data_IF_743704562813
#
_entry.id   IF_743704562813
#
_cell.length_a   1.000
_cell.length_b   1.000
_cell.length_c   1.000
_cell.angle_alpha   90.00
_cell.angle_beta   90.00
_cell.angle_gamma   90.00
#
_symmetry.space_group_name_H-M   'P 1'
#
loop_
_entity.id
_entity.type
_entity.pdbx_description
1 polymer ?
#
# COMPACT_ATOMS: atom_id res chain seq x y z
N UNK A 1 11.55 12.17 -2.78
CA UNK A 1 12.65 11.84 -1.92
C UNK A 1 13.20 13.54 -1.03
N UNK A 2 13.69 13.82 -1.76
CA UNK A 2 13.98 15.31 -1.40
C UNK A 2 12.50 16.16 -1.17
N UNK A 3 11.61 16.55 -1.97
CA UNK A 3 10.26 17.12 -1.59
C UNK A 3 9.75 16.83 -0.38
N UNK A 4 9.93 15.26 -0.46
CA UNK A 4 9.21 14.72 1.32
C UNK A 4 10.33 15.16 2.47
N UNK A 5 11.84 15.11 2.08
CA UNK A 5 12.33 15.57 3.20
C UNK A 5 12.01 17.37 3.62
N UNK A 6 12.00 17.79 2.70
CA UNK A 6 11.73 19.38 2.80
C UNK A 6 10.48 19.59 3.58
N UNK A 7 9.47 18.41 3.22
CA UNK A 7 8.05 18.51 4.05
C UNK A 7 8.29 18.35 5.61
N UNK A 8 9.18 17.44 5.68
CA UNK A 8 9.52 16.86 7.28
C UNK A 8 10.21 17.93 8.11
N UNK A 9 11.10 18.89 7.43
CA UNK A 9 11.41 20.33 7.95
C UNK A 9 10.58 21.22 8.27
N UNK A 10 9.40 21.71 7.40
CA UNK A 10 7.96 22.45 7.29
C UNK A 10 7.44 21.88 8.44
N UNK A 11 7.52 20.60 8.88
CA UNK A 11 6.07 20.39 9.46
C UNK A 11 7.09 20.20 11.18
N UNK A 12 8.19 19.49 11.29
CA UNK A 12 9.05 19.91 12.43
C UNK A 12 9.13 21.32 12.68
N UNK A 13 8.89 22.34 12.01
CA UNK A 13 8.91 24.35 12.10
C UNK A 13 7.48 24.31 12.43
N UNK A 14 6.52 23.53 12.46
CA UNK A 14 5.02 24.07 12.16
C UNK A 14 5.10 24.42 13.98
N UNK A 15 4.34 25.57 14.04
CA UNK A 15 3.49 26.85 15.10
C UNK A 15 1.66 26.51 15.78
N UNK A 16 1.25 25.94 14.58
CA UNK A 16 -0.01 25.55 14.60
C UNK A 16 -0.34 24.26 14.29
N UNK A 17 -1.55 23.42 14.71
CA UNK A 17 -2.17 22.19 14.13
C UNK A 17 -2.48 21.94 12.88
N UNK A 18 -3.41 23.63 12.74
CA UNK A 18 -3.31 23.44 10.79
C UNK A 18 -2.32 23.55 10.00
N UNK A 19 -0.91 24.02 10.56
CA UNK A 19 0.18 23.48 9.52
C UNK A 19 0.30 22.27 9.52
N UNK A 20 0.60 21.63 11.08
CA UNK A 20 1.10 20.40 11.01
C UNK A 20 -0.33 19.51 10.30
N UNK A 21 -1.21 19.63 10.17
CA UNK A 21 -2.17 18.79 9.48
C UNK A 21 -1.71 18.93 7.88
N UNK A 22 -1.54 20.15 7.26
CA UNK A 22 -1.48 20.35 5.93
C UNK A 22 -0.17 19.77 5.50
N UNK A 23 0.96 19.77 6.18
CA UNK A 23 1.84 19.44 6.36
C UNK A 23 1.75 17.34 6.22
N UNK A 24 1.27 17.60 7.06
CA UNK A 24 1.04 15.68 6.80
C UNK A 24 0.49 15.03 6.41
N UNK A 25 -0.60 15.77 5.74
CA UNK A 25 -1.62 15.83 4.23
C UNK A 25 -0.57 15.90 2.86
N UNK A 26 0.59 16.77 3.00
CA UNK A 26 1.10 17.23 1.77
C UNK A 26 2.49 15.53 1.85
N UNK A 27 2.63 15.10 2.92
CA UNK A 27 4.07 14.11 3.35
C UNK A 27 3.07 12.60 2.70
N UNK A 28 1.78 12.55 2.34
CA UNK A 28 1.25 11.70 1.72
C UNK A 28 1.69 11.54 0.45
N UNK A 29 2.63 12.06 -0.63
CA UNK A 29 2.94 12.23 -1.68
C UNK A 29 4.10 11.34 -1.78
N UNK A 30 4.63 10.41 -0.47
CA UNK A 30 5.46 9.91 -0.03
C UNK A 30 5.23 8.39 -0.61
N UNK A 31 3.88 8.28 -0.60
CA UNK A 31 3.33 7.03 -1.73
C UNK A 31 3.85 6.57 -3.18
N UNK A 32 3.84 8.09 -3.55
CA UNK A 32 4.16 8.13 -5.04
C UNK A 32 5.23 7.24 -4.98
N UNK A 33 6.39 7.30 -4.76
CA UNK A 33 7.81 7.38 -4.31
C UNK A 33 7.90 5.23 -4.99
N UNK A 34 6.75 4.73 -3.73
CA UNK A 34 6.38 3.37 -3.30
C UNK A 34 6.48 2.94 -4.84
N UNK A 35 5.37 3.38 -5.34
CA UNK A 35 5.70 2.81 -6.89
C UNK A 35 6.16 3.12 -7.90
N UNK A 36 7.09 3.81 -7.69
CA UNK A 36 8.63 4.22 -9.08
C UNK A 36 9.27 3.16 -8.57
N UNK A 37 9.51 2.81 -7.41
CA UNK A 37 10.47 1.59 -6.82
C UNK A 37 9.88 0.26 -7.23
N UNK A 38 8.31 -0.11 -7.35
CA UNK A 38 8.29 -1.59 -7.83
C UNK A 38 8.57 -1.47 -9.14
N UNK A 39 8.51 -0.77 -9.53
CA UNK A 39 8.72 -0.32 -11.40
C UNK A 39 10.47 -0.61 -11.63
N UNK A 40 10.67 0.27 -11.26
CA UNK A 40 12.33 -0.07 -11.16
C UNK A 40 13.08 -1.50 -10.78
N UNK A 41 12.36 -1.90 -9.67
CA UNK A 41 12.58 -3.28 -8.94
C UNK A 41 12.32 -4.47 -10.37
N UNK A 42 11.07 -4.16 -10.84
CA UNK A 42 11.17 -5.03 -11.90
C UNK A 42 11.46 -4.73 -13.43
N UNK A 43 11.92 -3.86 -13.40
CA UNK A 43 12.95 -3.83 -14.69
C UNK A 43 14.64 -4.38 -14.47
N UNK A 44 15.07 -4.60 -13.16
CA UNK A 44 16.38 -4.79 -12.63
C UNK A 44 16.45 -6.70 -12.53
N UNK A 45 15.04 -7.30 -11.92
CA UNK A 45 15.19 -8.20 -11.49
C UNK A 45 14.61 -9.00 -12.67
N UNK A 46 14.57 -10.48 -12.98
CA UNK A 46 14.01 -11.76 -13.86
C UNK A 46 12.45 -11.82 -13.51
N UNK A 47 11.66 -12.06 -14.30
CA UNK A 47 10.33 -12.64 -13.53
C UNK A 47 10.20 -13.55 -12.59
N UNK A 48 10.83 -14.55 -12.89
CA UNK A 48 10.87 -15.73 -11.83
C UNK A 48 11.83 -15.40 -10.18
N UNK A 49 12.19 -14.27 -10.46
CA UNK A 49 12.94 -13.53 -9.32
C UNK A 49 12.48 -12.28 -8.58
N UNK A 50 11.61 -12.19 -9.20
CA UNK A 50 10.49 -10.55 -9.08
C UNK A 50 9.77 -10.39 -7.80
N UNK A 51 9.14 -11.86 -7.23
CA UNK A 51 8.41 -11.87 -6.18
C UNK A 51 9.55 -11.29 -4.70
N UNK A 52 10.28 -11.85 -4.94
CA UNK A 52 11.97 -11.78 -3.88
C UNK A 52 12.29 -10.30 -3.69
N UNK A 53 12.41 -10.36 -4.70
CA UNK A 53 13.12 -8.78 -4.65
C UNK A 53 12.18 -7.48 -4.74
N UNK A 54 11.17 -7.87 -4.87
CA UNK A 54 9.80 -6.81 -4.69
C UNK A 54 9.28 -6.77 -3.12
N UNK A 55 9.43 -8.13 -2.77
CA UNK A 55 9.20 -8.58 -0.81
C UNK A 55 10.15 -7.69 -0.47
N UNK A 56 11.89 -7.57 -0.64
CA UNK A 56 12.73 -7.01 -0.16
C UNK A 56 12.31 -5.71 -0.08
N UNK A 57 12.23 -4.66 -1.55
CA UNK A 57 11.80 -3.26 -1.28
C UNK A 57 10.67 -3.03 -0.26
N UNK A 58 9.28 -3.71 -0.82
CA UNK A 58 8.44 -3.87 0.01
C UNK A 58 8.67 -3.35 1.79
N UNK A 59 8.90 -4.44 2.16
CA UNK A 59 9.00 -5.26 3.21
C UNK A 59 10.31 -4.15 4.05
N UNK A 60 11.14 -4.11 3.31
CA UNK A 60 12.44 -2.70 4.16
C UNK A 60 11.80 -1.49 4.09
N UNK A 61 11.15 -1.00 2.89
CA UNK A 61 10.28 0.02 3.33
C UNK A 61 9.53 0.40 4.44
N UNK A 62 8.49 -0.35 4.42
CA UNK A 62 7.64 -0.49 5.60
C UNK A 62 8.68 -0.80 6.90
N UNK A 63 9.46 -1.67 7.35
CA UNK A 63 10.10 -1.69 8.51
C UNK A 63 10.81 -0.82 8.68
N UNK A 64 11.05 0.80 7.99
CA UNK A 64 11.30 1.84 8.27
C UNK A 64 10.12 2.92 9.41
N UNK A 65 9.39 1.92 9.42
CA UNK A 65 7.79 2.14 10.18
C UNK A 65 7.92 1.63 12.23
N UNK A 66 8.59 0.69 11.92
CA UNK A 66 9.24 -0.21 12.81
C UNK A 66 10.36 0.47 13.64
N UNK A 67 11.42 1.19 12.71
CA UNK A 67 12.58 1.83 13.45
C UNK A 67 12.43 3.18 13.87
N UNK A 68 11.09 3.83 13.20
CA UNK A 68 10.45 5.07 13.76
C UNK A 68 9.83 5.00 14.83
N UNK A 69 8.84 4.33 15.13
CA UNK A 69 8.19 3.81 16.39
C UNK A 69 9.05 3.89 17.36
N UNK A 70 10.38 2.88 17.48
CA UNK A 70 11.15 2.64 18.44
C UNK A 70 12.03 3.78 18.61
N UNK A 71 12.70 4.56 17.38
CA UNK A 71 14.10 5.21 17.87
C UNK A 71 13.53 7.00 18.29
N UNK A 72 12.17 6.85 17.16
CA UNK A 72 11.96 8.13 17.32
C UNK A 72 11.91 8.90 19.07
N UNK A 73 11.10 8.18 19.65
CA UNK A 73 11.20 8.51 21.09
C UNK A 73 12.06 8.74 21.85
N UNK A 74 13.21 7.52 21.75
CA UNK A 74 14.29 8.33 22.46
C UNK A 74 15.09 9.20 21.42
N UNK A 75 15.17 9.64 20.28
CA UNK A 75 15.68 10.96 19.76
C UNK A 75 15.05 12.06 20.04
N UNK A 76 13.65 12.01 20.34
CA UNK A 76 12.88 13.28 21.08
C UNK A 76 13.11 13.37 22.46
N UNK A 77 13.34 12.47 23.27
CA UNK A 77 14.32 12.44 24.60
C UNK A 77 15.10 12.74 24.37
N UNK A 78 16.64 11.98 23.94
CA UNK A 78 17.97 12.82 23.66
C UNK A 78 18.28 14.22 23.45
N UNK A 79 17.22 14.70 22.17
CA UNK A 79 17.26 16.15 21.61
C UNK A 79 16.79 16.65 23.41
N UNK A 80 15.53 16.43 23.95
CA UNK A 80 15.59 17.62 25.23
C UNK A 80 14.71 18.35 24.89
N UNK A 81 14.05 18.39 26.06
CA UNK A 81 12.99 19.61 25.85
C UNK A 81 11.63 19.21 25.34
N UNK A 82 10.79 20.74 25.40
CA UNK A 82 9.22 20.39 24.65
C UNK A 82 9.36 20.25 23.08
N UNK A 83 10.50 20.73 22.32
CA UNK A 83 10.59 21.03 21.00
C UNK A 83 11.63 19.60 20.50
N UNK A 84 12.05 18.30 21.39
CA UNK A 84 12.61 17.44 21.22
C UNK A 84 11.92 16.22 19.81
N UNK A 85 10.91 16.38 19.85
CA UNK A 85 10.20 15.59 18.72
C UNK A 85 10.55 16.45 17.19
N UNK A 86 10.74 17.50 16.83
CA UNK A 86 10.65 18.57 16.27
C UNK A 86 12.35 18.60 15.41
N UNK A 87 13.53 18.04 16.27
CA UNK A 87 14.26 17.78 15.71
C UNK A 87 14.63 16.26 15.21
N UNK A 88 13.87 15.55 16.21
CA UNK A 88 13.80 14.10 15.68
C UNK A 88 13.12 13.87 14.55
N UNK A 89 11.79 14.33 14.07
CA UNK A 89 11.57 14.45 12.94
C UNK A 89 12.24 15.10 12.06
N UNK A 90 12.91 16.49 12.25
CA UNK A 90 13.62 17.29 11.66
C UNK A 90 14.58 16.44 10.75
N UNK A 91 15.71 15.38 12.06
CA UNK A 91 16.67 14.64 11.07
C UNK A 91 16.57 13.97 10.31
N UNK A 92 15.27 13.33 10.39
CA UNK A 92 14.71 12.21 9.09
C UNK A 92 14.83 13.27 7.62
N UNK A 93 14.00 14.15 8.31
CA UNK A 93 13.88 15.30 6.85
C UNK A 93 15.27 15.79 6.25
N UNK A 94 16.25 15.44 6.74
CA UNK A 94 17.71 15.80 6.30
C UNK A 94 18.52 14.77 5.68
N UNK A 95 18.26 13.50 6.63
CA UNK A 95 18.59 12.22 6.20
C UNK A 95 17.67 11.81 4.47
N UNK A 96 16.50 12.06 4.12
CA UNK A 96 15.83 12.00 3.21
C UNK A 96 16.42 12.70 2.22
N UNK A 97 16.40 13.84 2.39
CA UNK A 97 17.24 14.93 1.34
C UNK A 97 18.58 14.45 0.79
N UNK A 98 19.79 14.34 1.93
CA UNK A 98 21.08 13.59 1.48
C UNK A 98 21.13 12.36 0.88
N UNK A 99 19.55 11.66 1.16
CA UNK A 99 19.62 10.06 0.26
C UNK A 99 19.29 10.24 -0.78
N UNK A 100 18.54 11.35 -0.98
CA UNK A 100 18.14 11.91 -2.32
C UNK A 100 18.73 12.48 -3.45
N UNK A 101 19.99 12.93 -2.73
CA UNK A 101 21.44 12.56 -3.98
C UNK A 101 22.13 11.40 -3.93
N UNK A 102 22.32 11.05 -2.83
CA UNK A 102 22.93 9.72 -3.23
C UNK A 102 22.07 8.50 -4.33
N UNK A 103 20.79 8.79 -4.26
CA UNK A 103 20.12 7.39 -5.12
C UNK A 103 20.01 8.94 -6.58
N UNK A 104 20.02 9.91 -6.87
CA UNK A 104 19.51 10.11 -7.90
C UNK A 104 21.32 10.20 -8.85
N UNK A 105 22.26 10.09 -8.31
CA UNK A 105 23.87 9.87 -8.65
C UNK A 105 23.99 8.45 -8.90
N UNK A 106 22.97 7.12 -7.89
CA UNK A 106 23.53 6.07 -8.12
C UNK A 106 22.51 4.64 -8.85
N UNK A 107 21.59 5.19 -9.09
CA UNK A 107 20.06 4.90 -9.48
C UNK A 107 20.21 4.71 -11.39
N UNK A 108 19.67 3.62 -11.95
CA UNK A 108 19.62 3.39 -13.77
C UNK A 108 18.41 3.04 -13.98
N UNK A 109 17.73 3.67 -14.44
CA UNK A 109 15.79 2.56 -15.29
C UNK A 109 16.19 1.83 -15.14
N UNK A 110 17.26 1.13 -16.09
CA UNK A 110 17.25 -0.45 -16.45
C UNK A 110 19.00 -1.10 -16.33
N UNK A 111 19.05 -1.89 -16.58
CA UNK A 111 20.03 -2.65 -16.28
C UNK A 111 21.01 -2.03 -17.74
N UNK A 112 22.20 -2.14 -18.23
CA UNK A 112 23.06 -2.16 -19.04
C UNK A 112 22.67 -2.79 -20.55
N UNK A 113 22.17 -2.73 -21.30
CA UNK A 113 22.09 -3.34 -22.52
C UNK A 113 20.52 -3.80 -22.12
N UNK A 114 19.40 -3.28 -21.32
CA UNK A 114 18.28 -3.80 -21.08
C UNK A 114 17.28 -2.93 -22.32
N UNK A 115 16.12 -3.49 -22.62
CA UNK A 115 15.48 -2.58 -23.16
C UNK A 115 14.17 -2.32 -22.15
N UNK A 116 13.80 -0.53 -22.19
CA UNK A 116 13.03 -0.19 -21.28
C UNK A 116 11.37 -0.27 -22.11
N UNK A 117 10.51 -0.88 -21.30
CA UNK A 117 9.08 -1.03 -22.16
C UNK A 117 8.49 0.18 -21.23
N UNK A 118 8.18 1.14 -22.10
CA UNK A 118 7.62 2.30 -21.90
C UNK A 118 6.18 2.14 -22.50
N UNK A 119 5.05 2.12 -21.20
CA UNK A 119 3.74 2.86 -21.30
C UNK A 119 3.07 3.18 -22.54
N UNK A 120 2.70 3.21 -23.64
CA UNK A 120 2.19 3.73 -24.73
C UNK A 120 1.49 4.82 -24.64
N UNK A 121 0.55 4.89 -23.94
CA UNK A 121 -0.83 5.68 -23.25
C UNK A 121 -0.50 6.09 -22.07
N UNK A 122 -0.43 7.66 -21.40
CA UNK A 122 -0.21 7.92 -19.71
C UNK A 122 -1.68 8.24 -18.92
N UNK A 123 -1.91 8.68 -18.09
CA UNK A 123 -2.68 8.80 -17.20
C UNK A 123 -3.98 7.80 -17.35
N UNK A 124 -3.91 6.35 -17.42
CA UNK A 124 -4.99 5.62 -17.15
C UNK A 124 -3.94 4.23 -17.40
N UNK A 125 -4.66 3.06 -17.03
CA UNK A 125 -4.83 1.76 -17.55
C UNK A 125 -5.30 1.77 -18.77
N UNK A 126 -5.00 0.86 -19.60
CA UNK A 126 -5.47 0.86 -21.21
C UNK A 126 -5.93 -0.94 -21.14
N UNK A 127 -7.48 -0.51 -21.02
CA UNK A 127 -7.80 -2.21 -20.79
C UNK A 127 -8.55 -2.72 -22.57
N UNK A 128 -8.62 -4.10 -22.84
CA UNK A 128 -8.67 -4.90 -23.88
C UNK A 128 -10.12 -5.25 -24.56
N UNK A 129 -10.62 -4.92 -23.38
CA UNK A 129 -12.50 -5.05 -23.59
C UNK A 129 -13.18 -4.03 -23.31
N UNK A 130 -14.67 -4.00 -23.46
CA UNK A 130 -15.89 -2.85 -23.41
C UNK A 130 -15.70 -3.61 -21.97
N UNK A 131 -16.31 -4.98 -21.48
CA UNK A 131 -16.40 -5.45 -19.97
C UNK A 131 -15.46 -5.14 -19.10
N UNK A 132 -13.99 -5.31 -19.65
CA UNK A 132 -13.17 -5.03 -18.57
C UNK A 132 -13.12 -2.98 -18.41
N UNK A 133 -13.33 -2.72 -19.48
CA UNK A 133 -13.76 -1.02 -18.83
C UNK A 133 -14.56 -0.19 -18.32
N UNK A 134 -15.60 -1.10 -18.60
CA UNK A 134 -17.02 -0.94 -17.40
C UNK A 134 -16.38 -1.26 -16.10
N UNK A 135 -15.74 -2.34 -15.88
CA UNK A 135 -15.28 -2.64 -14.33
C UNK A 135 -14.41 -1.97 -14.00
N UNK A 136 -12.98 -1.87 -15.11
CA UNK A 136 -12.02 -0.54 -14.25
C UNK A 136 -12.50 0.80 -14.43
N UNK A 137 -13.43 1.28 -14.83
CA UNK A 137 -14.07 2.59 -14.17
C UNK A 137 -15.42 2.31 -13.57
N UNK A 138 -15.68 1.35 -12.92
CA UNK A 138 -16.76 1.15 -11.63
C UNK A 138 -15.27 1.03 -10.50
N UNK A 139 -14.85 0.24 -10.81
CA UNK A 139 -13.01 -0.09 -9.51
C UNK A 139 -12.20 1.34 -9.32
N UNK A 140 -12.73 2.28 -10.18
CA UNK A 140 -11.93 3.56 -9.54
C UNK A 140 -12.62 4.77 -8.61
N UNK A 141 -14.48 4.12 -8.35
CA UNK A 141 -15.23 4.49 -7.39
C UNK A 141 -14.66 4.68 -6.14
N UNK A 142 -14.45 3.27 -5.48
CA UNK A 142 -14.33 3.25 -4.08
C UNK A 142 -12.98 4.27 -3.94
N UNK A 143 -11.97 4.41 -4.22
CA UNK A 143 -10.89 5.51 -4.10
C UNK A 143 -11.46 6.67 -4.30
N UNK A 144 -12.25 7.49 -4.46
CA UNK A 144 -13.21 8.61 -3.76
C UNK A 144 -13.81 8.76 -3.39
N UNK A 145 -14.58 7.45 -3.17
CA UNK A 145 -15.68 6.68 -1.84
C UNK A 145 -14.71 7.35 -0.94
N UNK A 146 -13.40 6.76 -0.34
CA UNK A 146 -13.09 6.95 0.65
C UNK A 146 -12.65 8.30 1.04
N UNK A 147 -12.15 9.31 0.48
CA UNK A 147 -11.79 10.34 0.27
C UNK A 147 -12.88 11.18 1.07
N UNK A 148 -14.39 10.74 -0.03
CA UNK A 148 -15.69 11.39 0.62
C UNK A 148 -15.62 11.32 1.70
N UNK A 149 -15.71 9.70 2.49
CA UNK A 149 -15.85 9.29 4.01
C UNK A 149 -14.85 10.04 4.77
N UNK A 150 -13.19 10.43 4.02
CA UNK A 150 -12.49 11.32 5.17
C UNK A 150 -13.16 12.52 5.16
N UNK A 151 -13.55 13.05 4.41
CA UNK A 151 -13.82 14.23 4.63
C UNK A 151 -15.60 14.67 5.19
N UNK A 152 -16.16 13.70 5.39
CA UNK A 152 -17.39 13.86 6.40
C UNK A 152 -17.02 13.34 7.47
N UNK A 153 -16.37 12.43 7.86
CA UNK A 153 -15.59 11.78 9.31
C UNK A 153 -14.84 13.29 9.46
N UNK A 154 -14.18 14.78 8.72
CA UNK A 154 -13.43 15.50 9.31
C UNK A 154 -14.53 16.64 9.26
N UNK A 155 -15.68 16.95 8.86
CA UNK A 155 -16.48 17.67 8.93
C UNK A 155 -17.66 18.11 10.32
N UNK A 156 -18.23 18.96 10.35
CA UNK A 156 -18.92 19.28 11.42
C UNK A 156 -19.80 18.24 12.04
N UNK A 157 -20.12 17.57 10.92
CA UNK A 157 -20.89 15.98 11.38
C UNK A 157 -19.97 14.99 11.71
N UNK A 158 -18.83 15.45 11.90
CA UNK A 158 -17.90 13.87 12.22
C UNK A 158 -17.06 14.72 13.72
N UNK A 159 -15.90 15.16 13.08
CA UNK A 159 -15.13 15.26 14.21
C UNK A 159 -14.59 16.82 14.33
N UNK A 160 -15.41 17.42 13.76
CA UNK A 160 -15.05 19.27 13.69
C UNK A 160 -14.14 19.98 13.40
N UNK A 161 -13.04 18.99 12.70
CA UNK A 161 -11.62 19.79 11.95
C UNK A 161 -11.83 20.41 11.26
N UNK A 162 -13.06 20.25 9.84
CA UNK A 162 -13.51 21.37 8.57
C UNK A 162 -14.31 21.87 9.23
N UNK A 163 -14.66 23.33 8.81
CA UNK A 163 -15.50 23.97 8.61
C UNK A 163 -16.89 23.33 7.82
N UNK A 164 -18.14 23.90 7.64
CA UNK A 164 -19.01 22.99 6.07
C UNK A 164 -18.41 23.74 5.01
N UNK A 165 -17.58 25.20 4.92
CA UNK A 165 -17.40 25.49 3.48
C UNK A 165 -16.32 24.75 3.47
N UNK A 166 -15.04 24.15 4.33
CA UNK A 166 -13.99 23.48 3.86
C UNK A 166 -14.05 22.52 3.49
N UNK A 167 -15.60 21.22 4.10
CA UNK A 167 -15.85 20.63 3.48
C UNK A 167 -16.66 20.36 2.20
N UNK A 168 -17.56 21.56 2.11
CA UNK A 168 -18.23 21.56 0.57
C UNK A 168 -16.84 21.42 -0.88
N UNK A 169 -16.16 22.13 -0.25
CA UNK A 169 -14.94 22.76 -1.03
C UNK A 169 -14.30 21.29 -1.07
N UNK A 170 -13.64 20.69 -0.32
CA UNK A 170 -13.13 19.10 -0.67
C UNK A 170 -13.78 18.62 -1.20
N UNK A 171 -15.18 18.21 -0.82
CA UNK A 171 -16.20 17.56 -1.94
C UNK A 171 -16.18 17.93 -3.01
N UNK A 172 -16.29 19.09 -4.08
CA UNK A 172 -16.51 19.96 -5.13
C UNK A 172 -14.65 19.48 -5.52
N UNK A 173 -14.02 19.61 -5.07
CA UNK A 173 -12.82 18.91 -5.64
C UNK A 173 -12.14 17.60 -5.80
N UNK A 174 -13.16 17.00 -5.23
CA UNK A 174 -13.51 15.36 -5.36
C UNK A 174 -14.37 15.06 -6.35
N UNK A 175 -15.09 15.72 -6.53
CA UNK A 175 -15.96 15.65 -7.69
C UNK A 175 -15.60 16.03 -9.17
N UNK A 176 -14.24 17.01 -9.15
CA UNK A 176 -13.99 17.34 -9.92
C UNK A 176 -12.65 16.63 -10.44
N UNK A 177 -12.20 16.30 -9.36
CA UNK A 177 -11.11 14.95 -9.69
C UNK A 177 -11.65 13.89 -10.27
N UNK A 178 -12.74 13.64 -9.94
CA UNK A 178 -13.53 11.82 -10.59
C UNK A 178 -13.97 12.46 -11.86
N UNK A 179 -14.35 13.91 -12.13
CA UNK A 179 -15.06 13.70 -13.59
C UNK A 179 -13.33 14.08 -14.55
N UNK A 180 -12.14 14.75 -13.89
CA UNK A 180 -10.54 14.45 -14.77
C UNK A 180 -10.39 12.89 -15.13
N UNK A 181 -10.28 12.20 -13.88
CA UNK A 181 -9.97 10.45 -14.07
C UNK A 181 -11.04 10.06 -14.65
N UNK A 182 -11.88 9.91 -14.83
CA UNK A 182 -12.63 9.54 -16.32
C UNK A 182 -12.47 9.83 -17.15
N UNK A 183 -12.32 11.54 -17.36
CA UNK A 183 -12.12 11.68 -18.82
C UNK A 183 -10.54 11.25 -19.42
N UNK A 184 -9.88 10.89 -18.68
CA UNK A 184 -8.71 10.03 -18.66
C UNK A 184 -8.84 8.85 -19.14
N UNK A 185 -9.76 8.23 -17.89
CA UNK A 185 -9.98 6.70 -18.52
C UNK A 185 -10.64 6.51 -20.40
N UNK A 186 -11.72 7.64 -20.35
CA UNK A 186 -12.26 7.40 -21.67
C UNK A 186 -10.95 7.84 -22.66
N UNK A 187 -10.18 8.70 -22.59
CA UNK A 187 -8.90 9.32 -23.08
C UNK A 187 -8.20 8.27 -24.06
N UNK A 188 -7.69 7.25 -22.91
CA UNK A 188 -6.41 5.94 -23.07
C UNK A 188 -7.61 4.73 -23.56
N UNK A 189 -8.96 5.06 -23.42
CA UNK A 189 -9.46 3.63 -23.83
C UNK A 189 -10.96 3.42 -25.04
N UNK A 190 -10.54 4.84 -25.31
CA UNK A 190 -11.55 5.19 -26.66
C UNK A 190 -11.47 4.31 -27.96
N UNK A 191 -10.26 3.96 -27.92
CA UNK A 191 -9.97 2.86 -29.23
C UNK A 191 -10.93 1.42 -29.50
N UNK A 192 -11.25 1.33 -27.95
CA UNK A 192 -12.65 0.16 -27.75
C UNK A 192 -13.71 0.29 -28.20
N UNK A 193 -14.25 1.75 -28.73
CA UNK A 193 -15.35 2.20 -29.33
C UNK A 193 -15.59 2.48 -30.39
N UNK A 194 -13.90 2.96 -31.16
CA UNK A 194 -13.83 3.19 -32.57
C UNK A 194 -13.26 2.23 -33.44
N UNK A 195 -13.25 0.82 -33.41
CA UNK A 195 -12.91 -0.59 -33.79
C UNK A 195 -11.13 -0.04 -34.14
N UNK A 196 -10.36 0.25 -33.70
CA UNK A 196 -8.98 0.41 -33.36
C UNK A 196 -8.71 -0.82 -32.42
N UNK A 197 -7.59 -1.60 -32.81
CA UNK A 197 -7.29 -2.61 -32.27
C UNK A 197 -6.49 -1.94 -30.91
N UNK A 198 -6.34 -2.89 -29.68
CA UNK A 198 -5.51 -2.15 -28.56
C UNK A 198 -4.49 -1.87 -28.82
N UNK A 199 -3.58 -1.40 -28.29
CA UNK A 199 -2.12 -1.25 -28.29
C UNK A 199 -0.61 -2.32 -27.67
N UNK A 200 -1.87 -2.85 -26.48
CA UNK A 200 -1.42 -3.71 -25.26
C UNK A 200 -2.08 -4.79 -25.64
N UNK A 201 -1.18 -5.98 -25.07
CA UNK A 201 -1.44 -7.83 -25.42
C UNK A 201 -2.60 -7.90 -24.68
N UNK A 202 -3.56 -8.71 -25.03
CA UNK A 202 -4.79 -8.85 -24.29
C UNK A 202 -4.51 -9.49 -22.86
N UNK A 203 -5.08 -8.55 -21.77
CA UNK A 203 -5.08 -9.28 -20.26
C UNK A 203 -6.56 -9.12 -20.26
N UNK A 204 -6.68 -9.68 -19.05
CA UNK A 204 -8.39 -9.19 -18.04
C UNK A 204 -8.11 -8.74 -16.72
N UNK A 205 -8.77 -7.13 -16.94
CA UNK A 205 -8.55 -6.39 -15.81
C UNK A 205 -9.16 -7.10 -14.64
N UNK A 206 -10.04 -8.06 -14.75
CA UNK A 206 -10.43 -8.78 -13.16
C UNK A 206 -9.13 -9.72 -12.25
N UNK A 207 -7.83 -9.75 -13.24
CA UNK A 207 -6.66 -9.81 -12.60
C UNK A 207 -6.47 -8.83 -11.56
N UNK A 208 -6.11 -7.55 -12.29
CA UNK A 208 -5.86 -6.08 -11.54
C UNK A 208 -6.94 -6.14 -10.21
N UNK A 209 -8.58 -6.38 -10.55
CA UNK A 209 -9.20 -6.38 -9.46
C UNK A 209 -8.99 -6.78 -8.37
N UNK A 210 -8.97 -8.37 -8.61
CA UNK A 210 -8.51 -9.53 -7.66
C UNK A 210 -6.95 -8.53 -6.39
N UNK A 211 -6.44 -8.21 -7.42
CA UNK A 211 -4.98 -8.33 -6.70
C UNK A 211 -5.65 -6.45 -5.36
N UNK A 212 -6.05 -5.49 -6.27
CA UNK A 212 -6.79 -4.45 -5.53
C UNK A 212 -7.27 -4.68 -4.06
N UNK A 213 -8.36 -5.32 -4.22
CA UNK A 213 -9.15 -6.51 -3.30
C UNK A 213 -8.14 -7.09 -2.27
N UNK A 214 -7.35 -7.88 -2.38
CA UNK A 214 -6.20 -8.05 -1.72
C UNK A 214 -5.11 -7.45 -1.20
N UNK A 215 -4.47 -6.30 -1.69
CA UNK A 215 -3.75 -5.47 -1.12
C UNK A 215 -4.67 -4.75 -0.12
N UNK A 216 -5.77 -3.73 -0.37
CA UNK A 216 -6.85 -3.60 0.65
C UNK A 216 -6.90 -4.09 1.81
N UNK A 217 -7.27 -5.58 1.71
CA UNK A 217 -7.49 -6.84 2.82
C UNK A 217 -6.14 -6.47 3.68
N UNK A 218 -5.18 -7.06 3.03
CA UNK A 218 -3.38 -7.26 3.77
C UNK A 218 -2.75 -5.43 3.82
N UNK A 219 -2.45 -4.63 3.57
CA UNK A 219 -1.84 -3.88 3.61
C UNK A 219 -2.91 -2.67 4.32
N UNK A 220 -4.17 -2.54 3.86
CA UNK A 220 -5.12 -1.94 3.95
C UNK A 220 -5.35 -2.25 5.61
N UNK A 221 -5.27 -3.33 6.58
CA UNK A 221 -5.05 -3.68 7.75
C UNK A 221 -4.09 -3.06 8.03
N UNK A 222 -2.99 -3.53 7.71
CA UNK A 222 -1.49 -3.52 8.33
C UNK A 222 -1.38 -2.04 8.93
N UNK A 223 -1.82 -1.27 7.82
CA UNK A 223 -2.02 0.28 8.49
C UNK A 223 -3.06 0.53 9.37
N UNK A 224 -4.30 0.14 9.72
CA UNK A 224 -4.93 0.60 10.85
C UNK A 224 -4.15 -0.51 11.70
N UNK A 225 -4.01 -1.49 11.86
CA UNK A 225 -3.47 -2.48 13.26
C UNK A 225 -2.02 -1.61 13.76
N UNK A 226 -1.54 -1.52 13.30
CA UNK A 226 -0.14 -0.40 13.42
C UNK A 226 -0.29 0.34 14.07
N UNK A 227 -1.71 1.79 14.02
CA UNK A 227 -1.75 2.60 14.29
C UNK A 227 -2.51 2.22 15.51
N UNK A 228 -3.64 1.21 15.73
CA UNK A 228 -4.36 1.26 16.84
C UNK A 228 -3.52 0.30 17.84
N UNK A 229 -3.00 -0.42 17.56
CA UNK A 229 -2.22 -1.72 18.70
C UNK A 229 -1.70 -0.95 19.82
N UNK A 230 -0.75 0.04 19.81
CA UNK A 230 -0.48 0.68 21.25
C UNK A 230 -1.22 1.23 21.90
N UNK A 231 -2.20 1.46 21.51
CA UNK A 231 -3.81 1.98 22.43
C UNK A 231 -4.30 0.78 22.92
N UNK A 232 -4.53 -0.35 21.85
CA UNK A 232 -5.02 -1.77 22.30
C UNK A 232 -4.52 -2.42 23.16
N UNK A 233 -2.93 -1.80 23.28
CA UNK A 233 -2.19 -2.93 24.42
C UNK A 233 -2.61 -2.32 25.54
N UNK A 234 -2.50 -1.25 25.86
CA UNK A 234 -2.39 -0.15 27.05
C UNK A 234 -3.86 -0.39 27.63
N UNK A 235 -4.73 -0.18 27.17
CA UNK A 235 -6.09 -0.50 27.39
C UNK A 235 -6.87 -1.99 28.12
N UNK A 236 -5.74 -2.87 26.93
CA UNK A 236 -6.45 -4.26 27.69
C UNK A 236 -5.83 -4.85 28.65
N UNK A 237 -4.39 -4.55 28.57
CA UNK A 237 -2.88 -5.04 29.07
C UNK A 237 -2.96 -4.19 30.41
N UNK A 238 -2.70 -3.24 30.70
CA UNK A 238 -2.74 -2.08 31.71
C UNK A 238 -0.65 -1.59 31.92
N UNK A 239 -0.31 -1.89 30.50
CA UNK A 239 0.83 -1.47 30.48
C UNK A 239 1.24 -0.53 29.90
N UNK A 240 2.56 0.33 30.36
CA UNK A 240 3.33 1.67 30.19
C UNK A 240 3.25 1.73 28.59
N UNK A 241 2.88 3.27 28.20
CA UNK A 241 2.95 3.03 26.82
C UNK A 241 4.42 2.63 25.95
N UNK A 242 5.54 2.56 26.45
CA UNK A 242 6.51 2.43 25.54
C UNK A 242 6.43 0.98 25.89
N UNK A 243 6.24 0.33 26.72
CA UNK A 243 6.11 -1.18 26.38
C UNK A 243 4.68 -1.27 25.59
N UNK A 244 3.99 -0.88 25.40
CA UNK A 244 2.72 -0.78 24.72
C UNK A 244 3.61 -0.48 22.75
N UNK A 245 4.17 0.50 23.14
CA UNK A 245 4.75 0.97 21.61
C UNK A 245 5.90 -0.24 20.74
N UNK A 246 6.75 -0.62 21.76
CA UNK A 246 7.16 -1.83 21.81
C UNK A 246 6.85 -3.47 21.21
N UNK A 247 5.38 -3.86 21.55
CA UNK A 247 4.73 -4.72 21.52
C UNK A 247 4.12 -4.86 20.03
N UNK A 248 3.95 -3.77 20.00
CA UNK A 248 2.98 -2.93 18.99
C UNK A 248 3.79 -2.56 17.52
N UNK A 249 5.20 -2.51 17.86
CA UNK A 249 6.48 -2.02 16.91
C UNK A 249 6.67 -3.82 16.51
N UNK A 250 6.97 -4.92 17.10
CA UNK A 250 6.81 -6.30 16.96
C UNK A 250 6.25 -6.38 15.45
N UNK A 251 4.78 -6.22 15.60
CA UNK A 251 4.06 -6.13 14.14
C UNK A 251 4.61 -5.82 12.97
N UNK A 252 5.38 -4.76 13.11
CA UNK A 252 5.83 -3.75 11.73
C UNK A 252 7.23 -4.14 11.55
N UNK A 253 8.18 -4.87 12.75
CA UNK A 253 9.12 -5.61 12.59
C UNK A 253 9.53 -6.47 11.59
N UNK A 254 8.18 -7.43 11.54
CA UNK A 254 7.78 -8.69 10.87
C UNK A 254 7.41 -8.08 9.09
N UNK A 255 7.62 -6.87 8.85
CA UNK A 255 7.87 -6.66 7.03
C UNK A 255 9.06 -6.78 6.75
N UNK A 256 10.26 -6.71 7.77
CA UNK A 256 11.81 -7.22 7.15
C UNK A 256 12.05 -8.84 6.67
N UNK A 257 11.35 -9.93 7.26
CA UNK A 257 11.48 -10.76 6.77
C UNK A 257 10.08 -11.80 6.81
N UNK A 258 8.87 -11.01 6.88
CA UNK A 258 7.57 -12.28 6.04
C UNK A 258 7.27 -11.38 4.55
N UNK A 259 7.64 -10.26 4.43
CA UNK A 259 7.39 -10.00 3.53
C UNK A 259 8.20 -10.07 2.07
N UNK A 260 9.11 -10.06 2.09
CA UNK A 260 10.57 -10.92 1.73
C UNK A 260 10.27 -12.56 1.65
N UNK A 261 9.72 -13.27 2.56
CA UNK A 261 9.36 -14.50 2.65
C UNK A 261 8.49 -15.21 1.42
N UNK A 262 6.96 -13.89 1.82
CA UNK A 262 6.05 -13.84 0.97
C UNK A 262 6.42 -13.99 -1.12
N UNK A 263 7.25 -13.10 -1.09
CA UNK A 263 7.85 -13.26 -2.16
C UNK A 263 8.32 -14.28 -2.50
N UNK A 264 9.41 -14.85 -2.19
CA UNK A 264 9.98 -15.57 -2.30
C UNK A 264 9.32 -17.05 -2.15
N UNK A 265 8.42 -17.25 -1.70
CA UNK A 265 7.41 -18.29 -1.72
C UNK A 265 6.37 -18.39 -2.66
N UNK A 266 6.05 -17.42 -3.11
CA UNK A 266 5.58 -17.07 -4.45
C UNK A 266 6.21 -17.96 -5.52
N UNK A 267 7.19 -16.59 -5.77
CA UNK A 267 8.22 -17.76 -6.89
C UNK A 267 8.45 -18.81 -6.92
N UNK A 268 8.75 -19.46 -5.46
CA UNK A 268 9.30 -20.82 -5.33
C UNK A 268 7.66 -22.03 -5.79
N UNK A 269 7.26 -21.72 -5.00
CA UNK A 269 5.83 -22.47 -4.89
C UNK A 269 4.53 -22.32 -5.41
N UNK A 270 4.73 -21.11 -6.68
CA UNK A 270 3.03 -21.05 -7.06
C UNK A 270 3.05 -19.52 -6.10
N UNK A 271 2.74 -18.14 -7.45
CA UNK A 271 2.00 -17.02 -6.65
C UNK A 271 0.59 -17.08 -6.12
N UNK A 272 -0.15 -17.11 -6.96
CA UNK A 272 -1.88 -17.50 -6.31
C UNK A 272 -1.81 -18.62 -5.37
N UNK A 273 -1.25 -19.81 -4.93
CA UNK A 273 -1.28 -20.33 -3.91
C UNK A 273 -0.53 -19.92 -2.99
N UNK A 274 0.55 -19.45 -2.46
CA UNK A 274 1.29 -18.61 -1.40
C UNK A 274 0.09 -17.09 -1.10
N UNK A 275 -0.32 -16.58 -2.08
CA UNK A 275 -1.11 -15.56 -1.79
C UNK A 275 -2.73 -16.10 -0.61
N UNK A 276 -3.08 -17.29 -1.64
CA UNK A 276 -4.36 -17.74 -0.48
C UNK A 276 -3.50 -18.26 0.82
N UNK A 277 -2.72 -19.02 0.81
CA UNK A 277 -2.82 -19.91 1.77
C UNK A 277 -2.07 -18.71 3.02
N UNK A 278 -1.96 -17.19 2.37
CA UNK A 278 -1.48 -16.19 3.48
C UNK A 278 -2.78 -15.40 4.11
N UNK A 279 -3.66 -15.16 3.11
CA UNK A 279 -5.03 -14.80 3.20
C UNK A 279 -5.99 -15.35 3.76
N UNK A 280 -5.98 -16.66 4.21
CA UNK A 280 -6.80 -17.84 5.08
C UNK A 280 -5.94 -17.79 6.19
N UNK A 281 -4.48 -17.52 6.47
CA UNK A 281 -3.53 -17.08 7.47
C UNK A 281 -3.70 -15.96 8.02
N UNK A 282 -3.82 -14.93 7.31
CA UNK A 282 -4.76 -13.42 7.79
C UNK A 282 -6.45 -13.85 8.69
N UNK A 283 -6.75 -14.28 7.75
CA UNK A 283 -8.28 -14.60 8.47
C UNK A 283 -8.35 -15.21 9.51
N UNK A 284 -7.82 -16.70 9.87
CA UNK A 284 -7.42 -17.36 11.35
C UNK A 284 -6.87 -16.05 11.99
N UNK A 285 -5.52 -15.58 11.43
CA UNK A 285 -5.37 -14.95 12.75
C UNK A 285 -5.94 -13.52 12.88
N UNK A 286 -6.97 -12.74 12.31
CA UNK A 286 -7.58 -11.97 12.62
C UNK A 286 -8.92 -12.25 13.83
N UNK A 287 -9.73 -13.48 13.44
CA UNK A 287 -10.72 -14.36 14.22
C UNK A 287 -9.72 -14.57 15.32
N UNK A 288 -8.22 -14.83 15.54
CA UNK A 288 -7.98 -15.28 16.84
C UNK A 288 -7.86 -13.70 17.53
N UNK A 289 -7.35 -12.70 17.03
CA UNK A 289 -7.17 -11.76 17.38
C UNK A 289 -8.63 -10.55 18.10
N UNK A 290 -9.57 -10.88 17.45
CA UNK A 290 -10.91 -10.42 17.90
C UNK A 290 -11.59 -11.34 19.05
N UNK A 291 -10.80 -12.53 19.77
CA UNK A 291 -11.13 -12.78 21.03
C UNK A 291 -9.82 -12.58 22.22
N UNK A 292 -9.26 -11.90 21.91
CA UNK A 292 -8.19 -10.84 22.94
C UNK A 292 -9.13 -9.93 23.62
N UNK A 293 -8.58 -10.54 25.11
CA UNK A 293 -9.13 -9.80 26.23
C UNK A 293 -8.19 -9.51 27.39
N UNK A 294 -8.49 -8.56 28.83
CA UNK A 294 -7.96 -8.90 29.93
C UNK A 294 -7.12 -10.43 30.53
N UNK A 295 -8.05 -11.11 29.99
CA UNK A 295 -7.45 -12.68 30.61
C UNK A 295 -6.46 -13.32 29.89
N UNK A 296 -6.05 -12.86 29.15
CA UNK A 296 -4.60 -13.21 28.23
C UNK A 296 -3.94 -12.93 28.99
N UNK A 297 -2.71 -14.09 28.71
CA UNK A 297 -1.48 -13.17 29.08
C UNK A 297 -1.07 -12.73 27.79
N UNK A 298 0.11 -11.82 28.17
CA UNK A 298 0.74 -10.99 27.33
C UNK A 298 1.81 -11.21 26.14
N UNK A 299 2.08 -12.40 26.43
CA UNK A 299 2.72 -13.30 25.76
C UNK A 299 2.51 -13.86 24.76
N UNK A 300 1.52 -14.57 25.13
CA UNK A 300 0.28 -15.13 24.18
C UNK A 300 -0.57 -14.22 23.47
N UNK A 301 -0.55 -13.07 23.84
CA UNK A 301 -1.57 -11.71 22.64
C UNK A 301 -0.21 -11.55 21.78
N UNK A 302 0.54 -11.44 22.01
CA UNK A 302 2.14 -10.63 21.43
C UNK A 302 2.28 -11.58 20.59
N UNK A 303 2.31 -12.97 20.53
CA UNK A 303 2.73 -14.55 19.71
C UNK A 303 1.31 -14.12 18.59
N UNK A 304 0.17 -13.99 19.21
CA UNK A 304 -0.38 -14.29 18.29
C UNK A 304 -0.67 -12.49 16.86
N UNK A 305 -1.00 -11.82 17.49
CA UNK A 305 -0.22 -10.39 16.82
C UNK A 305 0.80 -10.66 15.92
N UNK A 306 2.31 -11.75 16.43
CA UNK A 306 3.31 -12.28 15.46
C UNK A 306 2.93 -12.92 14.24
N UNK A 307 2.65 -13.76 15.04
CA UNK A 307 2.04 -14.72 13.79
C UNK A 307 1.03 -14.16 12.64
N UNK A 308 0.09 -13.67 13.35
CA UNK A 308 -1.14 -12.44 12.08
C UNK A 308 -0.46 -11.92 11.06
N UNK A 309 0.85 -11.38 11.87
CA UNK A 309 1.80 -10.30 10.92
C UNK A 309 2.32 -10.72 9.77
N UNK A 310 2.66 -12.30 10.08
CA UNK A 310 3.26 -12.93 8.92
C UNK A 310 2.94 -13.10 8.07
N UNK A 311 1.52 -13.46 8.20
CA UNK A 311 0.76 -13.63 7.01
C UNK A 311 0.46 -12.50 6.55
N UNK A 312 -0.27 -11.34 7.03
CA UNK A 312 -0.76 -10.18 6.41
C UNK A 312 0.73 -9.69 5.32
N UNK A 313 2.02 -9.51 5.98
CA UNK A 313 3.17 -9.11 5.45
C UNK A 313 3.58 -10.37 4.06
N UNK A 314 3.44 -11.71 4.45
CA UNK A 314 3.16 -12.36 3.53
C UNK A 314 2.58 -12.27 2.22
N UNK A 315 1.01 -11.97 2.53
CA UNK A 315 0.21 -11.62 1.53
C UNK A 315 0.48 -10.57 0.89
N UNK A 316 1.25 -8.84 1.18
CA UNK A 316 1.80 -8.03 0.54
C UNK A 316 2.72 -7.98 -0.54
N UNK A 317 3.56 -8.72 0.32
CA UNK A 317 4.68 -9.98 -0.74
C UNK A 317 4.51 -10.35 -2.00
N UNK A 318 2.92 -11.83 -1.56
CA UNK A 318 2.72 -12.31 -2.69
C UNK A 318 1.79 -11.30 -3.71
N UNK A 319 0.78 -10.63 -3.41
CA UNK A 319 0.26 -9.49 -4.29
C UNK A 319 1.77 -8.63 -5.34
N UNK A 320 2.37 -8.55 -4.56
CA UNK A 320 3.72 -7.64 -5.62
C UNK A 320 3.89 -8.47 -6.67
N UNK A 321 4.00 -9.98 -6.37
CA UNK A 321 4.93 -11.10 -6.88
C UNK A 321 4.10 -11.34 -8.59
N UNK A 322 3.01 -10.84 -8.27
CA UNK A 322 1.64 -11.37 -9.23
C UNK A 322 1.95 -9.55 -10.48
N UNK A 323 1.97 -8.81 -9.70
CA UNK A 323 1.35 -7.49 -10.22
C UNK A 323 2.24 -7.02 -11.52
N UNK A 324 4.16 -7.45 -11.43
CA UNK A 324 4.91 -6.88 -12.64
C UNK A 324 4.48 -8.51 -14.21
N UNK A 325 3.59 -9.50 -13.47
CA UNK A 325 3.50 -10.55 -14.23
C UNK A 325 2.23 -10.31 -15.24
N UNK A 326 1.12 -9.49 -14.68
CA UNK A 326 -0.32 -9.54 -15.26
C UNK A 326 0.38 -8.45 -16.73
N UNK A 327 0.79 -7.69 -16.93
CA UNK A 327 0.70 -6.56 -18.11
C UNK A 327 2.63 -5.82 -17.57
N UNK A 328 3.74 -6.34 -18.13
CA UNK A 328 4.93 -5.46 -17.46
C UNK A 328 4.97 -4.13 -18.28
N UNK A 329 4.81 -3.22 -19.54
CA UNK A 329 4.61 -1.91 -19.50
C UNK A 329 3.90 -1.34 -18.71
N UNK A 330 2.63 -1.85 -18.09
CA UNK A 330 1.98 -1.47 -17.13
C UNK A 330 2.38 -1.85 -15.96
N UNK A 331 3.18 -2.22 -15.58
CA UNK A 331 3.38 -2.65 -13.89
C UNK A 331 3.16 -1.30 -13.17
N UNK A 332 3.61 -0.17 -13.71
CA UNK A 332 3.61 1.12 -12.81
C UNK A 332 2.12 1.15 -12.19
N UNK A 333 1.13 1.41 -13.48
CA UNK A 333 0.20 1.93 -13.04
C UNK A 333 -0.68 0.69 -12.53
N UNK A 334 -0.43 -0.88 -12.59
CA UNK A 334 -1.49 -1.61 -11.83
C UNK A 334 -0.88 -1.42 -10.31
N UNK A 335 0.39 -1.43 -10.17
CA UNK A 335 1.23 -1.00 -8.50
C UNK A 335 0.67 0.13 -7.59
N UNK A 336 0.17 0.64 -8.97
CA UNK A 336 -0.48 2.32 -8.29
C UNK A 336 -1.86 2.28 -7.61
N UNK A 337 -2.13 1.33 -8.57
CA UNK A 337 -3.94 1.00 -8.30
C UNK A 337 -4.31 0.36 -7.28
N UNK A 338 -3.27 -0.83 -6.67
CA UNK A 338 -3.17 -1.98 -5.78
C UNK A 338 -2.90 -0.72 -4.80
N UNK A 339 -1.57 -0.37 -4.48
CA UNK A 339 -1.12 0.50 -3.96
C UNK A 339 -2.36 1.77 -3.06
N UNK A 340 -3.22 2.48 -4.39
CA UNK A 340 -4.31 3.41 -3.99
C UNK A 340 -5.13 2.44 -3.26
N UNK A 341 -5.37 0.97 -3.27
CA UNK A 341 -6.78 0.49 -3.16
C UNK A 341 -6.01 -0.05 -1.26
N UNK A 342 -4.41 -0.27 -1.58
CA UNK A 342 -4.09 -0.58 0.28
C UNK A 342 -4.35 0.64 1.28
N UNK A 343 -4.28 1.76 0.30
CA UNK A 343 -4.65 3.49 0.90
C UNK A 343 -6.16 3.55 1.35
N UNK A 344 -6.94 3.18 0.70
CA UNK A 344 -8.02 3.00 0.63
C UNK A 344 -8.62 2.33 2.00
N UNK A 345 -7.89 1.11 2.09
CA UNK A 345 -8.25 0.48 3.03
C UNK A 345 -8.13 0.50 4.36
N UNK A 346 -6.50 0.89 4.47
CA UNK A 346 -6.41 2.16 5.94
C UNK A 346 -7.53 3.19 6.23
N UNK A 347 -7.73 4.08 5.03
CA UNK A 347 -8.64 4.71 5.58
C UNK A 347 -9.95 4.42 6.28
N UNK A 348 -10.32 3.81 5.32
CA UNK A 348 -12.00 3.02 5.61
C UNK A 348 -11.97 1.78 6.87
N UNK A 349 -10.77 1.38 7.13
CA UNK A 349 -10.89 0.44 8.36
C UNK A 349 -10.29 1.42 9.21
N UNK A 350 -9.49 2.60 9.59
CA UNK A 350 -9.33 3.39 10.40
C UNK A 350 -10.78 4.37 11.09
N UNK A 351 -11.92 4.60 10.26
CA UNK A 351 -13.05 5.18 9.98
C UNK A 351 -13.62 4.04 10.74
N UNK A 352 -13.87 2.92 10.38
CA UNK A 352 -14.91 2.14 11.21
C UNK A 352 -14.07 1.79 12.69
N UNK A 353 -13.03 1.61 12.50
CA UNK A 353 -12.24 1.49 14.01
C UNK A 353 -12.90 2.83 14.85
N UNK A 354 -12.31 3.85 14.47
CA UNK A 354 -13.60 5.01 15.59
C UNK A 354 -15.00 4.91 15.40
N UNK A 355 -15.62 4.16 15.17
CA UNK A 355 -16.91 3.53 15.33
C UNK A 355 -17.59 2.47 16.15
N UNK A 356 -16.69 1.30 16.13
CA UNK A 356 -16.96 0.10 16.58
C UNK A 356 -15.74 -0.41 18.01
N UNK A 357 -16.34 -1.51 18.42
CA UNK A 357 -14.58 -2.32 19.58
C UNK A 357 -14.12 -2.63 19.07
N UNK A 358 -12.85 -2.65 19.60
CA UNK A 358 -11.52 -3.18 18.83
C UNK A 358 -11.94 -4.99 18.67
N UNK A 359 -12.76 -5.82 19.25
CA UNK A 359 -13.37 -6.71 18.86
C UNK A 359 -13.43 -7.17 17.87
N UNK A 360 -14.44 -6.29 17.76
CA UNK A 360 -16.17 -6.15 16.23
C UNK A 360 -15.14 -5.52 15.13
N UNK A 361 -13.36 -5.07 15.48
CA UNK A 361 -13.31 -4.43 13.92
C UNK A 361 -11.96 -5.55 14.27
N UNK A 362 -11.18 -6.25 14.54
CA UNK A 362 -10.45 -7.48 13.91
C UNK A 362 -11.49 -8.38 13.62
N UNK A 363 -13.03 -9.00 13.90
CA UNK A 363 -13.39 -9.73 13.08
C UNK A 363 -13.83 -9.44 11.74
N UNK A 364 -14.24 -7.87 11.69
CA UNK A 364 -14.66 -7.29 10.62
C UNK A 364 -13.29 -7.49 9.41
N UNK A 365 -11.52 -7.42 9.75
CA UNK A 365 -10.46 -7.64 9.52
C UNK A 365 -10.85 -8.98 9.01
N UNK A 366 -10.93 -9.91 9.76
CA UNK A 366 -10.96 -11.58 9.15
C UNK A 366 -12.20 -11.45 8.40
N UNK A 367 -13.24 -10.70 8.29
CA UNK A 367 -13.83 -11.40 6.77
C UNK A 367 -13.53 -10.74 5.64
N UNK A 368 -13.05 -9.29 5.89
CA UNK A 368 -12.29 -8.86 4.53
C UNK A 368 -11.37 -9.65 4.00
N UNK A 369 -10.45 -10.16 4.88
CA UNK A 369 -9.37 -11.46 4.50
C UNK A 369 -10.28 -12.09 3.80
N UNK A 370 -11.18 -13.29 4.32
CA UNK A 370 -11.80 -14.31 3.79
C UNK A 370 -12.66 -13.94 2.38
N UNK A 371 -13.29 -12.87 2.32
CA UNK A 371 -13.40 -11.72 0.98
C UNK A 371 -12.29 -12.02 -0.02
N UNK A 372 -11.08 -11.49 0.74
CA UNK A 372 -9.89 -11.05 -0.58
C UNK A 372 -9.50 -12.62 -0.92
N UNK A 373 -9.57 -13.94 0.20
CA UNK A 373 -9.66 -15.15 -0.02
C UNK A 373 -10.20 -15.62 -1.07
N UNK A 374 -11.33 -15.43 -1.49
CA UNK A 374 -12.89 -16.12 -2.08
C UNK A 374 -12.11 -15.68 -3.67
N UNK A 375 -12.22 -13.88 -3.72
CA UNK A 375 -12.04 -13.79 -4.75
C UNK A 375 -10.41 -14.33 -5.38
N UNK A 376 -9.51 -14.56 -4.65
CA UNK A 376 -8.30 -15.01 -5.18
C UNK A 376 -8.34 -16.62 -5.68
N UNK A 377 -8.96 -17.03 -5.60
CA UNK A 377 -9.72 -18.45 -6.70
C UNK A 377 -9.65 -18.27 -7.88
N UNK A 378 -10.23 -16.98 -8.19
CA UNK A 378 -10.38 -16.51 -9.45
C UNK A 378 -9.22 -15.83 -10.44
N UNK A 379 -8.23 -15.92 -9.13
CA UNK A 379 -6.93 -15.60 -9.90
C UNK A 379 -6.17 -16.34 -10.85
N UNK A 380 -5.71 -16.09 -11.90
CA UNK A 380 -5.15 -16.59 -13.20
C UNK A 380 -3.75 -16.84 -12.33
N UNK A 381 -2.94 -18.32 -12.23
CA UNK A 381 -1.36 -18.28 -11.75
C UNK A 381 -0.51 -17.90 -13.44
N UNK A 382 0.10 -16.88 -13.18
CA UNK A 382 1.28 -16.88 -14.32
C UNK A 382 1.82 -17.72 -14.37
N UNK A 383 2.28 -17.93 -15.68
CA UNK A 383 2.78 -19.17 -16.59
C UNK A 383 3.34 -18.83 -17.60
N UNK A 384 4.27 -19.56 -18.32
CA UNK A 384 4.79 -19.71 -19.49
C UNK A 384 5.33 -18.69 -19.83
N UNK A 385 5.71 -18.06 -21.18
CA UNK A 385 6.06 -16.71 -21.39
C UNK A 385 5.20 -15.65 -21.55
N UNK A 386 5.48 -14.16 -20.99
CA UNK A 386 5.14 -13.05 -21.41
C UNK A 386 5.39 -12.66 -23.04
N UNK A 387 5.04 -12.13 -23.99
CA UNK A 387 5.39 -11.40 -25.09
C UNK A 387 4.98 -10.18 -24.85
N UNK A 388 6.11 -9.45 -25.28
CA UNK A 388 6.39 -7.94 -25.08
C UNK A 388 7.09 -7.67 -26.26
N UNK A 389 6.31 -6.73 -27.28
CA UNK A 389 7.20 -5.34 -28.08
C UNK A 389 7.81 -4.54 -28.17
N UNK A 390 9.33 -4.44 -28.61
CA UNK A 390 9.77 -3.09 -28.37
C UNK A 390 9.40 -2.04 -28.59
N UNK A 391 10.23 -0.67 -28.75
CA UNK A 391 9.80 0.47 -29.40
C UNK A 391 9.85 0.16 -31.24
N UNK A 392 10.66 -0.43 -31.47
CA UNK A 392 11.70 -1.32 -32.63
C UNK A 392 9.88 -2.15 -33.24
N UNK A 393 9.78 -2.59 -32.80
CA UNK A 393 8.27 -3.32 -33.56
C UNK A 393 9.07 -4.98 -32.92
N UNK A 394 10.15 -4.72 -32.48
CA UNK A 394 10.63 -6.53 -31.93
C UNK A 394 9.89 -7.32 -30.61
N UNK A 395 9.45 -8.61 -30.79
CA UNK A 395 8.68 -9.38 -30.04
C UNK A 395 9.41 -10.33 -29.84
N UNK A 396 9.76 -10.14 -27.99
CA UNK A 396 10.70 -10.39 -26.57
C UNK A 396 9.71 -11.60 -25.89
N UNK A 397 10.27 -12.79 -25.86
CA UNK A 397 9.52 -13.64 -25.05
C UNK A 397 10.17 -13.63 -23.73
N UNK A 398 9.73 -13.04 -22.52
CA UNK A 398 10.10 -13.69 -21.43
C UNK A 398 9.72 -14.70 -20.43
N UNK A 399 10.86 -15.27 -20.08
CA UNK A 399 10.42 -16.63 -19.02
C UNK A 399 9.72 -15.58 -18.34
N UNK A 400 8.27 -16.81 -17.70
CA UNK A 400 8.00 -15.90 -16.57
C UNK A 400 8.26 -17.26 -14.94
N UNK A 401 8.68 -18.70 -15.21
CA UNK A 401 9.07 -19.40 -14.49
C UNK A 401 10.61 -19.98 -14.87
#
# INVERSE_FOLDING_TARGET
LAFCGVLCLLFAAAQSFEWLAIMRFLLGFVGAGFVIGIRLVSEWFPAREVGIAEGIYGGWGNFGAAVASMSMPILALAFGGDDGWRYAIGSTGVMAIIYSFIFYRGVRDTPEGSTYFKPQKAGGLEVTTKGDFVFYALMNVPLYLALALLTWRLSPEGLKLLSADGALIAYAVIAGLVVYQWKKIWHVNKHLFTGEHPAAPRYHFKQVAILNVAYMACFGSELAVVSMLPLFFMDTFHISPVYAGMTAGCFAVMNLFARPSGGLFSDAYGRRKILMICLIGQTLGYGLMSQMDSSWSLVVAVLAVLVTSVFIQGACGAVYSIVPLIQRRMTGQIAGMAGAYGNVGGVVFLTILSLVSPTSFFYLLAVMSAVAFLGSLFLSEPKGHMVETDEHGNVHLIAVE
#
